data_IF_768975988233
#
_entry.id   IF_768975988233
#
_cell.length_a   1.000
_cell.length_b   1.000
_cell.length_c   1.000
_cell.angle_alpha   90.00
_cell.angle_beta   90.00
_cell.angle_gamma   90.00
#
_symmetry.space_group_name_H-M   'P 1'
#
loop_
_entity.id
_entity.type
_entity.pdbx_description
1 polymer ?
#
# COMPACT_ATOMS: atom_id res chain seq x y z
N UNK A 1 11.57 -16.71 -13.32
CA UNK A 1 10.99 -15.99 -13.01
C UNK A 1 12.04 -15.11 -11.91
N UNK A 2 12.17 -13.55 -12.05
CA UNK A 2 12.36 -12.77 -10.52
C UNK A 2 11.20 -12.84 -9.95
N UNK A 3 11.71 -13.19 -8.89
CA UNK A 3 10.94 -12.58 -7.16
C UNK A 3 10.93 -11.55 -7.40
N UNK A 4 10.07 -10.77 -7.61
CA UNK A 4 10.64 -9.54 -6.53
C UNK A 4 9.50 -9.44 -5.67
N UNK A 5 10.50 -9.01 -4.36
CA UNK A 5 9.68 -9.38 -2.86
C UNK A 5 10.32 -7.13 -2.46
N UNK A 6 8.90 -6.89 -2.02
CA UNK A 6 8.83 -5.68 -1.23
C UNK A 6 8.69 -6.22 0.00
N UNK A 7 9.75 -5.10 0.45
CA UNK A 7 9.34 -4.87 2.48
C UNK A 7 8.53 -3.99 2.63
N UNK A 8 7.85 -4.04 3.17
CA UNK A 8 6.52 -2.72 4.16
C UNK A 8 7.37 -2.77 5.30
N UNK A 9 7.91 -1.02 5.44
CA UNK A 9 7.99 -1.36 6.72
C UNK A 9 7.28 -0.44 7.80
N UNK A 10 6.72 -0.82 8.94
CA UNK A 10 6.11 -0.08 9.98
C UNK A 10 6.60 0.19 10.64
N UNK A 11 7.26 1.68 10.56
CA UNK A 11 7.36 2.35 12.30
C UNK A 11 7.09 2.79 13.57
N UNK A 12 7.12 2.02 14.59
CA UNK A 12 6.82 2.68 15.78
C UNK A 12 6.81 3.85 15.96
N UNK A 13 6.42 4.25 17.06
CA UNK A 13 5.99 5.79 17.50
C UNK A 13 7.59 6.14 18.01
N UNK A 14 7.92 5.57 18.91
CA UNK A 14 9.19 5.56 19.56
C UNK A 14 10.85 5.73 18.43
N UNK A 15 10.52 5.25 17.47
CA UNK A 15 11.82 5.13 16.58
C UNK A 15 11.67 6.70 15.95
N UNK A 16 12.65 7.26 15.69
CA UNK A 16 13.05 8.31 14.69
C UNK A 16 12.87 7.72 13.32
N UNK A 17 12.67 8.88 12.53
CA UNK A 17 11.71 8.13 10.84
C UNK A 17 13.93 8.54 10.65
N UNK A 18 14.41 9.22 10.83
CA UNK A 18 15.98 9.62 10.28
C UNK A 18 16.97 7.90 10.46
N UNK A 19 16.50 7.14 11.72
CA UNK A 19 17.33 6.09 12.15
C UNK A 19 16.92 4.92 10.75
N UNK A 20 15.61 4.71 10.78
CA UNK A 20 14.99 3.75 9.98
C UNK A 20 15.46 4.13 8.44
N UNK A 21 15.84 5.33 7.96
CA UNK A 21 15.92 5.79 6.75
C UNK A 21 17.44 5.27 6.07
N UNK A 22 18.33 5.62 7.32
CA UNK A 22 19.54 5.48 7.33
C UNK A 22 19.85 3.90 7.14
N UNK A 23 19.54 3.17 7.67
CA UNK A 23 19.40 1.80 7.98
C UNK A 23 18.81 1.30 6.21
N UNK A 24 17.94 1.91 6.13
CA UNK A 24 17.53 1.48 4.52
C UNK A 24 18.44 1.20 3.62
N UNK A 25 19.01 2.91 3.46
CA UNK A 25 19.82 3.57 2.70
C UNK A 25 21.52 2.77 2.27
N UNK A 26 21.81 2.30 3.85
CA UNK A 26 22.93 1.63 4.06
C UNK A 26 22.53 0.42 3.58
N UNK A 27 21.66 -0.18 3.58
CA UNK A 27 21.30 -1.60 3.13
C UNK A 27 21.40 -1.72 1.54
N UNK A 28 21.04 -0.30 0.99
CA UNK A 28 20.82 -0.49 -0.45
C UNK A 28 19.51 -0.51 -0.45
N UNK A 29 18.38 -0.71 0.08
CA UNK A 29 17.23 -0.92 -0.15
C UNK A 29 16.12 -0.22 -0.30
N UNK A 30 16.14 0.88 -0.59
CA UNK A 30 15.21 2.23 -1.27
C UNK A 30 14.40 1.30 -2.43
N UNK A 31 14.75 0.63 -3.27
CA UNK A 31 14.18 0.40 -4.35
C UNK A 31 12.81 -0.80 -4.34
N UNK A 32 12.98 -1.39 -2.92
CA UNK A 32 12.31 -2.35 -2.32
C UNK A 32 11.58 -2.29 -1.52
N UNK A 33 11.67 -1.24 -0.31
CA UNK A 33 11.60 -1.03 0.66
C UNK A 33 9.98 -0.19 0.40
N UNK A 34 8.94 0.00 1.45
CA UNK A 34 8.02 0.98 1.12
C UNK A 34 7.69 1.36 2.42
N UNK A 35 7.72 2.38 2.95
CA UNK A 35 7.97 2.81 4.87
C UNK A 35 6.34 3.17 4.73
N UNK A 36 5.30 2.60 5.45
CA UNK A 36 3.84 2.74 5.74
C UNK A 36 3.95 3.79 6.42
N UNK A 37 2.99 4.93 6.00
CA UNK A 37 2.49 5.89 6.67
C UNK A 37 1.07 6.41 7.35
N UNK A 38 0.70 6.96 7.96
CA UNK A 38 -0.55 7.47 8.34
C UNK A 38 -1.16 8.65 8.81
N UNK A 39 -0.08 9.43 7.76
CA UNK A 39 -0.53 11.05 7.55
C UNK A 39 0.10 11.24 6.44
N UNK A 40 -0.31 12.34 5.95
CA UNK A 40 0.19 13.29 4.35
C UNK A 40 1.50 13.95 5.36
N UNK A 41 1.12 14.23 6.96
CA UNK A 41 2.72 15.41 6.80
C UNK A 41 3.92 13.90 6.95
N UNK A 42 3.40 12.99 7.40
CA UNK A 42 4.37 12.12 8.19
C UNK A 42 5.16 11.72 6.20
N UNK A 43 4.52 11.00 5.55
CA UNK A 43 4.73 10.82 3.80
C UNK A 43 5.69 11.86 3.83
N UNK A 44 5.23 13.01 3.75
CA UNK A 44 5.88 14.44 3.58
C UNK A 44 7.41 14.82 3.81
N UNK A 45 7.38 14.54 5.41
CA UNK A 45 8.57 14.18 6.34
C UNK A 45 9.28 12.71 5.60
N UNK A 46 9.05 11.73 5.62
CA UNK A 46 9.73 10.51 5.09
C UNK A 46 10.69 10.95 3.58
N UNK A 47 9.48 12.02 2.34
CA UNK A 47 10.22 11.91 1.29
C UNK A 47 11.20 12.85 0.98
N UNK A 48 10.59 14.35 2.11
CA UNK A 48 12.20 15.10 2.25
C UNK A 48 13.66 14.02 3.26
N UNK A 49 13.57 13.29 3.91
CA UNK A 49 14.52 13.07 4.59
C UNK A 49 15.04 11.86 3.52
N UNK A 50 14.31 10.95 2.92
CA UNK A 50 14.95 10.27 1.88
C UNK A 50 13.77 10.23 0.34
N UNK A 51 14.41 11.04 -0.80
CA UNK A 51 13.34 10.90 -1.44
C UNK A 51 13.15 9.46 -2.24
N UNK A 52 14.41 8.67 -2.15
CA UNK A 52 14.39 7.28 -3.33
C UNK A 52 13.66 6.18 -2.74
N UNK A 53 13.12 6.35 -1.46
CA UNK A 53 12.46 5.11 -0.53
C UNK A 53 10.71 5.35 -1.39
N UNK A 54 10.41 3.92 -1.36
CA UNK A 54 8.69 3.83 -1.81
C UNK A 54 7.69 4.20 -0.41
N UNK A 55 6.81 5.22 -0.76
CA UNK A 55 5.81 5.05 0.45
C UNK A 55 4.41 4.97 0.47
N UNK A 56 3.97 4.23 1.54
CA UNK A 56 2.48 3.84 1.66
C UNK A 56 1.80 5.38 2.09
N UNK A 57 0.90 5.83 1.00
CA UNK A 57 0.16 6.83 1.60
C UNK A 57 -1.32 6.41 1.88
N UNK A 58 -2.24 6.75 2.75
CA UNK A 58 -3.22 6.75 2.87
C UNK A 58 -4.17 7.52 2.17
N UNK A 59 -4.78 6.72 1.04
CA UNK A 59 -5.99 7.07 0.09
C UNK A 59 -7.47 6.21 0.47
N UNK A 60 -8.27 6.27 1.42
CA UNK A 60 -9.01 5.67 1.94
C UNK A 60 -10.30 5.94 1.26
N UNK A 61 -10.34 7.39 0.47
CA UNK A 61 -11.17 8.11 0.27
C UNK A 61 -10.81 9.28 -1.07
N UNK A 62 -11.83 9.64 -1.68
CA UNK A 62 -11.18 10.22 -2.94
C UNK A 62 -11.26 11.76 -1.93
N UNK A 63 -11.20 12.75 -0.78
CA UNK A 63 -10.85 13.52 -0.16
C UNK A 63 -9.43 13.26 0.43
N UNK A 64 -8.67 11.73 0.74
CA UNK A 64 -7.68 11.68 1.48
C UNK A 64 -6.90 11.50 -0.23
N UNK A 65 -7.26 11.24 -1.10
CA UNK A 65 -6.55 10.72 -2.41
C UNK A 65 -6.14 12.27 -2.68
N UNK A 66 -7.19 12.87 -2.83
CA UNK A 66 -6.56 14.44 -3.50
C UNK A 66 -5.78 15.14 -2.82
N UNK A 67 -5.84 14.77 -1.54
CA UNK A 67 -4.66 15.28 -0.74
C UNK A 67 -3.13 14.60 -0.80
N UNK A 68 -3.37 13.50 -1.25
CA UNK A 68 -2.12 12.79 -1.22
C UNK A 68 -1.62 13.39 -3.04
N UNK A 69 -2.37 13.75 -4.24
CA UNK A 69 -1.93 14.47 -5.56
C UNK A 69 -1.74 16.10 -5.25
N UNK A 70 -2.00 16.65 -3.80
CA UNK A 70 -1.45 17.72 -3.79
C UNK A 70 -0.16 18.12 -2.77
N UNK A 71 0.46 16.41 -2.51
CA UNK A 71 1.55 16.21 -1.41
C UNK A 71 2.86 16.68 -1.89
N UNK A 72 2.98 16.72 -3.68
CA UNK A 72 4.11 17.03 -3.63
C UNK A 72 5.29 15.97 -3.90
N UNK A 73 4.57 14.56 -3.08
CA UNK A 73 5.39 13.55 -3.72
C UNK A 73 5.14 13.20 -4.85
N UNK A 74 6.45 12.43 -5.74
CA UNK A 74 6.43 12.02 -7.03
C UNK A 74 5.40 10.61 -7.08
N UNK A 75 3.97 10.09 -7.73
CA UNK A 75 3.33 9.58 -8.09
C UNK A 75 4.13 8.19 -8.32
N UNK A 76 5.40 7.72 -8.71
CA UNK A 76 6.33 6.67 -8.84
C UNK A 76 6.76 6.32 -7.42
N UNK A 77 6.72 7.35 -6.15
CA UNK A 77 7.02 6.72 -4.47
C UNK A 77 6.06 6.53 -4.01
N UNK A 78 4.71 6.66 -4.66
CA UNK A 78 3.53 6.22 -3.69
C UNK A 78 3.19 4.71 -3.92
N UNK A 79 2.29 3.99 -3.05
CA UNK A 79 1.80 3.17 -2.98
C UNK A 79 0.18 3.91 -2.40
N UNK A 80 -0.68 3.27 -2.79
CA UNK A 80 -1.73 3.79 -2.47
C UNK A 80 -2.80 2.99 -1.60
N UNK A 81 -2.51 3.26 0.03
CA UNK A 81 -3.66 2.21 0.90
C UNK A 81 -5.01 3.09 1.09
N UNK A 82 -5.80 1.94 0.35
CA UNK A 82 -7.57 2.27 0.61
C UNK A 82 -8.20 2.09 1.92
N UNK A 83 -7.58 1.55 2.34
CA UNK A 83 -7.45 1.14 3.70
C UNK A 83 -8.32 -0.58 3.50
N UNK A 84 -9.06 -0.92 4.82
CA UNK A 84 -9.46 -2.06 5.30
C UNK A 84 -11.49 -2.49 5.41
N UNK A 85 -11.63 -1.51 4.01
CA UNK A 85 -13.47 -1.73 3.70
C UNK A 85 -13.21 -1.07 2.21
N UNK A 86 -13.93 -1.83 2.03
CA UNK A 86 -14.81 -1.57 0.20
C UNK A 86 -14.10 -0.44 -0.19
N UNK A 87 -13.77 0.16 -1.20
CA UNK A 87 -13.90 1.54 -1.38
C UNK A 87 -14.65 1.53 -3.02
N UNK A 88 -15.14 2.59 -3.63
CA UNK A 88 -15.63 2.95 -4.88
C UNK A 88 -14.66 2.42 -5.87
N UNK A 89 -15.49 2.19 -6.96
CA UNK A 89 -14.58 1.78 -7.92
C UNK A 89 -13.68 3.00 -8.81
N UNK A 90 -14.38 4.05 -8.44
CA UNK A 90 -13.83 5.48 -9.18
C UNK A 90 -12.80 6.17 -8.37
N UNK A 91 -12.31 5.69 -7.00
CA UNK A 91 -11.19 5.68 -6.15
C UNK A 91 -9.61 4.66 -6.76
N UNK A 92 -10.02 4.02 -7.18
CA UNK A 92 -9.52 2.84 -8.13
C UNK A 92 -8.70 3.50 -8.92
N UNK A 93 -9.81 3.68 -10.24
CA UNK A 93 -9.69 4.38 -11.27
C UNK A 93 -8.99 5.31 -11.59
N UNK A 94 -8.67 6.02 -10.67
CA UNK A 94 -8.31 7.64 -10.30
C UNK A 94 -6.98 7.41 -9.79
N UNK A 95 -7.00 6.38 -8.84
CA UNK A 95 -5.42 6.08 -8.67
C UNK A 95 -4.56 4.75 -9.75
N UNK A 96 -4.97 4.47 -10.19
CA UNK A 96 -4.23 4.22 -11.42
C UNK A 96 -4.18 4.61 -12.92
N UNK A 97 -5.15 5.44 -12.43
CA UNK A 97 -5.16 6.90 -13.65
C UNK A 97 -3.75 7.70 -13.45
N UNK A 98 -3.11 7.83 -12.51
CA UNK A 98 -1.49 8.22 -11.87
C UNK A 98 -0.50 7.38 -11.71
N UNK A 99 -1.11 6.16 -12.50
CA UNK A 99 -0.07 4.92 -12.18
C UNK A 99 0.63 4.71 -10.99
N UNK A 100 -0.18 4.72 -9.39
CA UNK A 100 0.09 4.39 -8.45
C UNK A 100 -0.97 2.86 -8.38
N UNK A 101 0.07 2.13 -7.97
CA UNK A 101 -0.67 0.96 -7.12
C UNK A 101 -1.32 0.93 -6.32
N UNK A 102 -2.74 0.29 -5.47
CA UNK A 102 -3.80 -0.08 -4.86
C UNK A 102 -3.20 -0.79 -3.98
N UNK A 103 -3.31 -0.62 -2.50
CA UNK A 103 -3.29 -1.48 -1.57
C UNK A 103 -4.09 -1.81 -0.19
N UNK A 104 -4.77 -2.92 -0.15
CA UNK A 104 -6.43 -2.91 0.52
C UNK A 104 -5.92 -3.73 1.59
N UNK A 105 -5.91 -3.21 2.95
CA UNK A 105 -6.08 -4.34 3.88
C UNK A 105 -7.78 -5.82 4.09
N UNK A 106 -6.72 -6.53 4.26
CA UNK A 106 -8.06 -7.73 4.27
C UNK A 106 -8.45 -8.27 5.26
N UNK A 107 -7.21 -8.02 6.15
CA UNK A 107 -7.30 -8.74 7.70
C UNK A 107 -8.86 -8.58 8.43
N UNK A 108 -8.87 -9.49 8.87
CA UNK A 108 -9.97 -9.97 10.15
C UNK A 108 -11.37 -9.74 8.82
N UNK A 109 -12.55 -9.11 8.29
CA UNK A 109 -13.39 -9.30 8.31
C UNK A 109 -13.43 -9.58 7.01
N UNK A 110 -12.79 -9.25 5.87
CA UNK A 110 -12.82 -9.48 4.40
C UNK A 110 -12.42 -11.11 4.58
N UNK A 111 -11.00 -11.37 5.32
CA UNK A 111 -10.12 -12.71 5.51
C UNK A 111 -11.32 -13.76 6.26
N UNK A 112 -12.17 -13.22 7.39
CA UNK A 112 -13.39 -14.17 7.84
C UNK A 112 -14.34 -14.68 6.62
N UNK A 113 -14.60 -13.58 5.98
CA UNK A 113 -15.79 -13.88 4.90
C UNK A 113 -15.36 -14.57 3.67
N UNK A 114 -13.76 -14.74 3.47
CA UNK A 114 -13.30 -15.54 2.25
C UNK A 114 -13.11 -16.91 3.26
N UNK A 115 -12.70 -17.16 4.05
CA UNK A 115 -12.78 -18.15 5.22
C UNK A 115 -14.17 -19.41 5.18
N UNK A 116 -15.49 -17.91 5.30
CA UNK A 116 -16.91 -18.49 5.62
C UNK A 116 -17.27 -19.13 3.90
N UNK A 117 -17.05 -18.22 2.84
CA UNK A 117 -17.73 -18.80 1.94
C UNK A 117 -16.82 -18.99 0.58
N UNK A 118 -15.78 -18.87 0.66
CA UNK A 118 -14.83 -19.23 -0.03
C UNK A 118 -13.77 -17.86 -0.58
N UNK A 119 -13.06 -17.85 -1.39
CA UNK A 119 -11.76 -17.11 -1.97
C UNK A 119 -12.33 -16.14 -3.04
N UNK A 120 -13.86 -16.09 -3.64
CA UNK A 120 -13.92 -15.46 -4.51
C UNK A 120 -13.83 -13.84 -3.94
N UNK A 121 -14.28 -13.62 -2.66
CA UNK A 121 -14.26 -12.17 -2.57
C UNK A 121 -13.03 -11.33 -2.38
N UNK A 122 -11.75 -12.45 -3.00
CA UNK A 122 -10.35 -11.59 -3.58
C UNK A 122 -10.36 -11.51 -5.02
N UNK A 123 -10.72 -12.40 -5.45
CA UNK A 123 -11.34 -12.15 -6.89
C UNK A 123 -11.81 -10.70 -7.40
N UNK A 124 -12.83 -10.85 -6.60
CA UNK A 124 -14.09 -9.75 -6.91
C UNK A 124 -13.14 -8.55 -6.75
N UNK A 125 -12.67 -8.28 -5.50
CA UNK A 125 -11.81 -7.06 -5.18
C UNK A 125 -10.52 -6.86 -6.00
N UNK A 126 -9.66 -8.08 -6.50
CA UNK A 126 -8.66 -7.91 -7.85
C UNK A 126 -9.05 -7.12 -8.71
N UNK A 127 -10.27 -7.56 -9.58
CA UNK A 127 -11.40 -6.83 -10.20
C UNK A 127 -11.83 -5.27 -10.10
N UNK A 128 -11.99 -4.85 -8.94
CA UNK A 128 -12.20 -3.81 -8.43
C UNK A 128 -11.33 -2.57 -8.26
N UNK A 129 -9.73 -3.40 -8.75
CA UNK A 129 -8.62 -2.69 -8.63
C UNK A 129 -7.42 -2.95 -7.67
N UNK A 130 -7.76 -3.34 -6.86
CA UNK A 130 -7.22 -3.91 -5.52
C UNK A 130 -5.72 -4.80 -6.14
N UNK A 131 -4.83 -4.28 -5.85
CA UNK A 131 -3.39 -4.85 -6.67
C UNK A 131 -2.29 -5.13 -5.59
N UNK A 132 -2.33 -4.52 -4.21
CA UNK A 132 -1.87 -5.41 -3.54
C UNK A 132 -2.56 -6.25 -2.09
N UNK A 133 -2.58 -6.76 -1.89
CA UNK A 133 -3.11 -7.50 -0.27
C UNK A 133 -2.68 -7.34 0.96
N UNK A 134 -3.25 -6.48 2.22
CA UNK A 134 -2.26 -6.97 3.17
C UNK A 134 -3.50 -8.13 3.72
N UNK A 135 -2.70 -8.97 4.02
CA UNK A 135 -3.47 -10.68 4.52
C UNK A 135 -2.59 -11.33 5.29
N UNK A 136 -3.81 -11.97 6.09
CA UNK A 136 -2.85 -12.99 6.84
C UNK A 136 -3.37 -14.35 6.42
N UNK A 137 -3.85 -13.88 4.73
CA UNK A 137 -3.64 -15.71 4.51
C UNK A 137 -3.05 -15.40 3.06
N UNK A 138 -2.09 -15.35 3.12
CA UNK A 138 -1.25 -15.48 1.10
C UNK A 138 -1.82 -16.28 0.12
N UNK A 139 -1.33 -17.60 0.81
CA UNK A 139 -1.91 -18.38 0.13
C UNK A 139 -2.98 -18.34 -1.06
N UNK A 140 -4.37 -17.95 0.12
CA UNK A 140 -5.81 -18.32 0.03
C UNK A 140 -6.48 -17.16 -1.23
N UNK A 141 -4.95 -16.20 -0.76
CA UNK A 141 -5.75 -14.81 -2.07
C UNK A 141 -4.86 -15.09 -3.45
N UNK A 142 -3.52 -16.03 -3.60
CA UNK A 142 -2.66 -16.75 -4.78
C UNK A 142 -3.85 -17.55 -5.38
N UNK A 143 -4.39 -18.67 -4.81
CA UNK A 143 -5.41 -19.67 -5.26
C UNK A 143 -6.73 -19.05 -5.46
N UNK A 144 -7.22 -17.92 -5.23
CA UNK A 144 -8.39 -17.39 -5.52
C UNK A 144 -7.93 -15.98 -6.41
N UNK A 145 -6.90 -15.61 -6.94
CA UNK A 145 -7.07 -15.19 -8.17
C UNK A 145 -6.36 -15.57 -9.23
N UNK A 146 -6.98 -15.64 -10.46
CA UNK A 146 -6.59 -16.00 -11.41
C UNK A 146 -5.26 -15.30 -11.80
N UNK A 147 -4.40 -16.21 -12.68
CA UNK A 147 -3.43 -15.51 -13.15
C UNK A 147 -3.92 -14.48 -14.70
#
# INVERSE_FOLDING_TARGET
MKIQLWVFVDIKRAVPYEQVLTEIEEAGAEAYCVVITYSIGAAKKIHRLNPDVLISISARNQEEWEKCKKSGIPYEKMVAFTGTRRSDASLFEDIHSHGVCAIMGTMGNIDNQAKAKGGQVYADLRTQGVDIFATDFPLSVIASIPD
#
